data_IF_272750487112
#
_entry.id   IF_272750487112
#
_cell.length_a   1.000
_cell.length_b   1.000
_cell.length_c   1.000
_cell.angle_alpha   90.00
_cell.angle_beta   90.00
_cell.angle_gamma   90.00
#
_symmetry.space_group_name_H-M   'P 1'
#
loop_
_entity.id
_entity.type
_entity.pdbx_description
1 polymer ?
#
# COMPACT_ATOMS: atom_id res chain seq x y z
N UNK A 1 -19.50 28.22 -43.06
CA UNK A 1 -18.77 29.46 -43.26
C UNK A 1 -18.82 30.68 -42.24
N UNK A 2 -17.66 31.04 -41.97
CA UNK A 2 -17.72 32.14 -40.69
C UNK A 2 -17.42 31.84 -39.31
N UNK A 3 -16.31 32.46 -38.71
CA UNK A 3 -15.30 33.12 -38.83
C UNK A 3 -14.67 32.62 -37.57
N UNK A 4 -12.64 33.06 -37.95
CA UNK A 4 -11.94 32.64 -36.45
C UNK A 4 -12.02 34.39 -36.74
N UNK A 5 -11.75 34.15 -35.55
CA UNK A 5 -11.36 35.58 -34.75
C UNK A 5 -10.03 35.71 -33.68
N UNK A 6 -8.95 35.99 -34.07
CA UNK A 6 -7.74 35.81 -32.75
C UNK A 6 -7.22 37.30 -32.41
N UNK A 7 -6.41 37.08 -31.57
CA UNK A 7 -5.89 38.44 -30.91
C UNK A 7 -6.39 39.28 -29.83
N UNK A 8 -5.85 39.88 -29.15
CA UNK A 8 -4.70 39.92 -28.21
C UNK A 8 -4.46 40.10 -26.82
N UNK A 9 -2.95 39.83 -26.77
CA UNK A 9 -2.38 39.87 -25.30
C UNK A 9 -2.26 41.13 -24.55
N UNK A 10 -2.50 41.56 -23.57
CA UNK A 10 -1.78 42.33 -22.79
C UNK A 10 -1.66 41.91 -21.69
N UNK A 11 -0.12 42.50 -20.72
CA UNK A 11 0.47 41.82 -19.99
C UNK A 11 -0.06 42.91 -18.45
N UNK A 12 -0.19 42.53 -17.57
CA UNK A 12 -0.16 43.21 -16.27
C UNK A 12 0.42 42.59 -15.32
N UNK A 13 1.82 42.85 -14.33
CA UNK A 13 2.28 42.19 -12.96
C UNK A 13 1.10 43.01 -12.05
N UNK A 14 0.73 42.26 -11.23
CA UNK A 14 0.71 43.22 -9.71
C UNK A 14 0.73 41.51 -8.82
N UNK A 15 2.45 42.33 -8.17
CA UNK A 15 2.66 41.96 -7.05
C UNK A 15 1.37 42.08 -5.79
N UNK A 16 1.07 41.05 -5.18
CA UNK A 16 0.63 41.04 -3.64
C UNK A 16 0.59 39.63 -2.92
N UNK A 17 1.36 39.44 -2.12
CA UNK A 17 1.67 38.67 -1.00
C UNK A 17 0.17 37.92 -0.70
N UNK A 18 0.74 36.83 -0.57
CA UNK A 18 -0.52 35.72 0.51
C UNK A 18 0.67 35.16 1.27
N UNK A 19 0.26 35.61 2.39
CA UNK A 19 0.86 35.00 3.60
C UNK A 19 -0.25 33.50 3.93
N UNK A 20 1.15 32.58 3.93
CA UNK A 20 0.39 31.09 4.32
C UNK A 20 0.52 31.28 5.88
N UNK A 21 -0.90 31.34 6.21
CA UNK A 21 -0.63 31.33 7.69
C UNK A 21 -0.16 29.36 8.02
N UNK A 22 0.82 29.19 8.70
CA UNK A 22 1.17 28.13 8.92
C UNK A 22 0.21 27.55 10.13
N UNK A 23 -0.32 26.34 10.14
CA UNK A 23 -1.07 26.04 10.64
C UNK A 23 -0.07 24.91 11.44
N UNK A 24 0.95 24.71 11.93
CA UNK A 24 1.44 23.71 12.21
C UNK A 24 1.03 23.00 13.66
N UNK A 25 0.81 21.50 13.37
CA UNK A 25 1.15 20.14 14.72
C UNK A 25 0.14 19.03 13.73
N UNK A 26 0.32 17.70 13.78
CA UNK A 26 2.00 17.06 14.23
C UNK A 26 1.85 15.91 13.82
N UNK A 27 2.43 15.27 13.21
CA UNK A 27 2.65 13.59 12.71
C UNK A 27 3.64 13.20 11.71
N UNK A 28 3.31 13.91 10.80
CA UNK A 28 4.37 13.89 9.68
C UNK A 28 5.72 13.69 9.17
N UNK A 29 6.20 15.00 10.10
CA UNK A 29 7.58 15.33 10.53
C UNK A 29 8.65 14.46 10.60
N UNK A 30 7.92 13.44 11.41
CA UNK A 30 9.03 12.42 12.38
C UNK A 30 9.92 11.23 10.93
N UNK A 31 9.16 11.25 9.97
CA UNK A 31 9.47 10.55 8.98
C UNK A 31 10.53 10.66 7.63
N UNK A 32 10.40 12.48 7.45
CA UNK A 32 11.42 12.82 6.63
C UNK A 32 12.70 13.41 7.19
N UNK A 33 13.89 12.33 7.22
CA UNK A 33 15.23 11.96 7.77
C UNK A 33 15.69 13.36 6.35
N UNK A 34 16.46 14.30 6.57
CA UNK A 34 16.91 15.33 5.74
C UNK A 34 18.39 14.58 5.48
N UNK A 35 18.58 13.32 5.47
CA UNK A 35 19.98 12.49 4.62
C UNK A 35 19.99 11.71 4.08
N UNK A 36 18.65 11.52 3.50
CA UNK A 36 18.26 10.07 2.74
C UNK A 36 18.45 10.45 1.55
N UNK A 37 19.78 10.37 0.75
CA UNK A 37 19.69 10.05 -0.70
C UNK A 37 18.90 9.55 -1.35
N UNK A 38 18.37 9.91 -2.10
CA UNK A 38 16.71 9.82 -2.94
C UNK A 38 17.25 8.15 -3.66
N UNK A 39 17.00 7.02 -3.25
CA UNK A 39 16.60 6.49 -4.36
C UNK A 39 15.33 6.33 -4.66
N UNK A 40 15.13 6.19 -5.91
CA UNK A 40 14.06 6.00 -6.48
C UNK A 40 13.67 4.59 -7.17
N UNK A 41 12.90 4.05 -7.18
CA UNK A 41 12.58 2.45 -7.64
C UNK A 41 12.96 2.39 -8.97
N UNK A 42 12.67 3.22 -9.98
CA UNK A 42 12.57 3.76 -11.28
C UNK A 42 14.07 3.27 -11.53
N UNK A 43 15.12 4.07 -10.68
CA UNK A 43 16.12 3.75 -10.91
C UNK A 43 17.37 2.43 -10.27
N UNK A 44 16.73 1.99 -9.85
CA UNK A 44 17.24 0.26 -9.62
C UNK A 44 17.43 -0.40 -10.31
N UNK A 45 18.32 -1.04 -10.42
CA UNK A 45 18.84 -2.27 -11.25
C UNK A 45 17.57 -3.33 -11.32
N UNK A 46 17.62 -4.30 -11.55
CA UNK A 46 16.62 -5.94 -11.49
C UNK A 46 16.84 -6.15 -10.30
N UNK A 47 17.79 -6.11 -10.24
CA UNK A 47 18.85 -7.37 -8.48
C UNK A 47 18.28 -6.54 -8.11
N UNK A 48 18.68 -4.82 -7.97
CA UNK A 48 18.02 -4.12 -6.19
C UNK A 48 16.69 -3.45 -6.40
N UNK A 49 15.95 -4.12 -7.20
CA UNK A 49 14.43 -4.21 -7.29
C UNK A 49 13.97 -4.98 -6.37
N UNK A 50 14.77 -6.11 -7.55
CA UNK A 50 14.11 -7.85 -6.81
C UNK A 50 14.67 -8.04 -4.79
N UNK A 51 15.72 -7.46 -4.80
CA UNK A 51 16.47 -7.75 -3.20
C UNK A 51 15.41 -6.67 -2.47
N UNK A 52 14.93 -5.58 -2.79
CA UNK A 52 13.84 -4.29 -2.14
C UNK A 52 12.71 -5.12 -2.03
N UNK A 53 12.61 -5.74 -3.19
CA UNK A 53 11.06 -6.13 -3.27
C UNK A 53 11.03 -7.55 -1.93
N UNK A 54 11.86 -8.31 -1.88
CA UNK A 54 11.94 -9.20 -1.24
C UNK A 54 12.04 -8.97 0.71
N UNK A 55 12.68 -7.95 0.63
CA UNK A 55 12.91 -7.16 2.16
C UNK A 55 11.23 -6.98 2.57
N UNK A 56 10.54 -5.69 1.88
CA UNK A 56 8.98 -5.68 1.33
C UNK A 56 8.31 -6.70 2.11
N UNK A 57 8.40 -8.13 0.90
CA UNK A 57 7.53 -8.97 1.33
C UNK A 57 7.95 -9.95 2.52
N UNK A 58 9.11 -9.71 3.67
CA UNK A 58 9.50 -10.20 4.41
C UNK A 58 8.85 -9.32 5.68
N UNK A 59 9.13 -8.01 5.79
CA UNK A 59 7.84 -7.11 6.43
C UNK A 59 6.66 -7.41 6.11
N UNK A 60 6.13 -8.05 5.40
CA UNK A 60 4.40 -8.10 5.27
C UNK A 60 4.39 -9.39 5.82
N UNK A 61 5.33 -10.56 5.41
CA UNK A 61 5.49 -11.74 6.33
C UNK A 61 5.43 -11.60 7.89
N UNK A 62 6.11 -11.09 8.42
CA UNK A 62 6.18 -10.53 9.95
C UNK A 62 5.08 -9.97 10.59
N UNK A 63 4.61 -8.93 9.77
CA UNK A 63 2.91 -8.79 10.33
C UNK A 63 1.93 -9.97 10.36
N UNK A 64 1.99 -10.91 9.20
CA UNK A 64 1.18 -11.96 8.95
C UNK A 64 1.26 -12.76 9.93
N UNK A 65 2.61 -13.37 10.88
CA UNK A 65 2.77 -14.53 11.77
C UNK A 65 2.09 -13.65 12.72
N UNK A 66 2.22 -12.64 13.09
CA UNK A 66 1.05 -12.05 14.18
C UNK A 66 -0.28 -12.00 14.18
N UNK A 67 -0.81 -12.00 12.92
CA UNK A 67 -2.20 -11.52 12.62
C UNK A 67 -2.41 -13.53 12.43
N UNK A 68 -2.04 -14.00 11.69
CA UNK A 68 -2.24 -15.39 12.07
C UNK A 68 -2.29 -16.38 13.31
N UNK A 69 -1.29 -15.87 14.17
CA UNK A 69 -1.15 -16.19 15.69
C UNK A 69 -2.22 -16.00 16.90
N UNK A 70 -2.89 -15.04 16.38
CA UNK A 70 -3.63 -14.37 16.99
C UNK A 70 -4.85 -15.22 17.74
N UNK A 71 -5.14 -15.14 18.69
CA UNK A 71 -6.61 -16.23 19.23
C UNK A 71 -7.78 -15.28 18.88
N UNK A 72 -8.59 -14.41 18.27
CA UNK A 72 -9.19 -13.28 18.09
C UNK A 72 -8.67 -11.83 17.69
N UNK A 73 -9.61 -10.59 17.74
CA UNK A 73 -9.31 -9.83 17.49
C UNK A 73 -8.26 -8.49 17.89
N UNK A 74 -7.36 -7.99 17.15
CA UNK A 74 -6.40 -7.56 17.59
C UNK A 74 -6.73 -6.22 18.03
N UNK A 75 -6.14 -5.31 18.69
CA UNK A 75 -6.17 -4.01 19.05
C UNK A 75 -5.99 -3.01 18.21
N UNK A 76 -4.97 -4.06 16.72
CA UNK A 76 -5.26 -2.52 15.91
C UNK A 76 -6.08 -3.11 14.59
N UNK A 77 -6.98 -2.46 13.83
CA UNK A 77 -7.66 -2.48 12.30
C UNK A 77 -6.98 -2.50 11.46
N UNK A 78 -7.24 -2.61 10.04
CA UNK A 78 -7.06 -2.10 8.68
C UNK A 78 -7.91 -0.83 8.69
N UNK A 79 -6.75 -0.10 8.21
CA UNK A 79 -7.40 1.26 7.33
C UNK A 79 -6.99 0.73 6.33
N UNK A 80 -6.43 0.31 5.27
CA UNK A 80 -5.72 0.72 3.65
C UNK A 80 -7.17 -0.06 3.14
N UNK A 81 -7.45 -0.34 1.60
CA UNK A 81 -8.29 -0.64 0.58
C UNK A 81 -8.75 -1.85 1.15
N UNK A 82 -9.86 -2.76 1.17
CA UNK A 82 -10.43 -3.84 1.09
C UNK A 82 -9.73 -4.79 -0.37
N UNK A 83 -9.79 -4.41 -1.47
CA UNK A 83 -8.97 -5.05 -2.25
C UNK A 83 -7.09 -5.08 -1.58
N UNK A 84 -6.48 -3.82 -1.23
CA UNK A 84 -5.07 -4.26 -1.09
C UNK A 84 -5.14 -5.19 0.45
N UNK A 85 -5.83 -5.41 1.08
CA UNK A 85 -6.20 -6.86 2.23
C UNK A 85 -5.46 -8.07 1.29
N UNK A 86 -7.11 -7.90 0.86
CA UNK A 86 -7.29 -9.76 0.17
C UNK A 86 -6.07 -9.18 -0.98
N UNK A 87 -5.42 -8.50 -1.37
CA UNK A 87 -3.88 -8.99 -2.47
C UNK A 87 -2.78 -9.50 -1.57
N UNK A 88 -2.61 -8.60 -0.37
CA UNK A 88 -1.62 -9.08 0.68
C UNK A 88 -2.05 -10.38 1.21
N UNK A 89 -3.41 -10.90 1.36
CA UNK A 89 -3.55 -12.21 1.89
C UNK A 89 -3.13 -13.06 1.02
N UNK A 90 -3.80 -12.92 -0.60
CA UNK A 90 -3.19 -13.59 -1.58
C UNK A 90 -1.94 -13.99 -2.14
N UNK A 91 -0.97 -12.88 -1.60
CA UNK A 91 0.75 -13.10 -1.49
C UNK A 91 0.92 -14.14 -0.77
N UNK A 92 0.67 -13.66 0.22
CA UNK A 92 1.00 -14.57 2.05
C UNK A 92 0.38 -15.96 1.62
N UNK A 93 -0.55 -16.46 1.12
CA UNK A 93 -0.66 -17.53 0.78
C UNK A 93 -0.15 -18.36 -0.13
N UNK A 94 -0.01 -17.47 -1.00
CA UNK A 94 0.46 -18.29 -2.49
C UNK A 94 2.37 -18.51 -2.13
N UNK A 95 3.10 -17.90 -0.94
CA UNK A 95 3.93 -18.32 -0.10
C UNK A 95 3.59 -19.88 0.46
N UNK A 96 2.70 -20.56 0.79
CA UNK A 96 2.52 -21.44 1.44
C UNK A 96 3.19 -21.79 2.95
N UNK A 97 3.03 -20.48 3.50
CA UNK A 97 3.74 -20.62 4.95
C UNK A 97 3.06 -21.38 5.70
N UNK A 98 1.65 -21.03 5.69
CA UNK A 98 0.98 -21.54 6.90
C UNK A 98 -0.16 -22.72 6.83
N UNK A 99 -0.33 -23.82 7.39
CA UNK A 99 -0.84 -24.84 7.09
C UNK A 99 -2.07 -24.51 8.38
N UNK A 100 -2.94 -25.49 7.88
CA UNK A 100 -4.25 -25.95 8.37
C UNK A 100 -3.85 -26.91 9.57
N UNK A 101 -4.91 -27.64 10.57
CA UNK A 101 -4.72 -27.93 11.71
C UNK A 101 -4.60 -29.85 11.74
N UNK A 102 -4.33 -29.85 9.97
CA UNK A 102 -4.41 -31.04 9.68
C UNK A 102 -3.09 -31.00 8.89
N UNK A 103 -2.18 -30.20 9.21
CA UNK A 103 -1.02 -30.11 8.29
C UNK A 103 -1.19 -29.80 6.72
N UNK A 104 -2.03 -29.25 6.37
CA UNK A 104 -2.02 -29.50 4.78
C UNK A 104 -2.00 -27.29 4.62
N UNK A 105 -1.81 -27.68 3.49
CA UNK A 105 -1.51 -25.56 3.27
C UNK A 105 -3.06 -25.26 3.41
N UNK A 106 -3.48 -24.32 4.41
CA UNK A 106 -4.17 -23.28 4.45
C UNK A 106 -4.76 -22.82 3.18
N UNK A 107 -6.08 -23.19 2.83
CA UNK A 107 -7.13 -22.80 2.08
C UNK A 107 -6.77 -21.26 2.00
N UNK A 108 -7.20 -20.29 1.04
CA UNK A 108 -7.28 -18.88 1.41
C UNK A 108 -8.29 -18.35 1.69
N UNK A 109 -9.42 -18.92 1.41
CA UNK A 109 -10.61 -19.01 2.10
C UNK A 109 -10.57 -18.70 3.41
N UNK A 110 -10.21 -19.82 4.19
CA UNK A 110 -9.69 -19.73 5.65
C UNK A 110 -8.53 -18.50 5.99
N UNK A 111 -7.48 -18.35 5.72
CA UNK A 111 -6.89 -17.13 5.72
C UNK A 111 -7.27 -15.63 5.34
N UNK A 112 -8.38 -15.26 4.56
CA UNK A 112 -8.87 -14.72 4.43
C UNK A 112 -9.93 -14.07 5.63
N UNK A 113 -10.58 -15.24 5.51
CA UNK A 113 -11.77 -15.49 6.89
C UNK A 113 -10.96 -14.93 8.51
N UNK A 114 -9.90 -15.24 8.61
CA UNK A 114 -9.13 -15.56 10.23
C UNK A 114 -8.56 -13.87 10.01
N UNK A 115 -8.09 -13.44 8.57
CA UNK A 115 -7.54 -12.27 9.17
C UNK A 115 -8.34 -11.14 9.19
N UNK A 116 -9.52 -11.35 8.25
CA UNK A 116 -10.81 -10.11 8.27
C UNK A 116 -11.44 -10.30 10.31
N UNK A 117 -11.58 -11.45 10.55
CA UNK A 117 -11.43 -11.08 12.20
C UNK A 117 -10.72 -10.25 12.82
N UNK A 118 -9.54 -11.35 12.94
CA UNK A 118 -8.78 -10.12 13.73
C UNK A 118 -8.40 -8.78 13.59
N UNK A 119 -8.50 -8.67 12.46
CA UNK A 119 -8.70 -6.64 11.97
C UNK A 119 -9.35 -6.25 11.51
N UNK A 120 -10.69 -6.82 11.93
CA UNK A 120 -11.99 -5.94 12.29
C UNK A 120 -12.76 -5.51 10.54
N UNK A 121 -12.68 -5.92 10.13
CA UNK A 121 -12.39 -6.18 8.21
C UNK A 121 -14.27 -7.02 8.11
N UNK A 122 -15.19 -6.15 7.81
CA UNK A 122 -16.49 -6.90 6.96
C UNK A 122 -15.96 -8.42 6.06
N UNK A 123 -16.29 -9.48 6.52
CA UNK A 123 -16.28 -10.77 5.70
C UNK A 123 -16.65 -10.45 4.51
N UNK A 124 -15.75 -10.62 2.99
CA UNK A 124 -16.34 -10.92 1.56
C UNK A 124 -16.61 -12.18 1.04
N UNK A 125 -18.00 -11.99 0.83
CA UNK A 125 -18.66 -13.34 0.30
C UNK A 125 -17.49 -13.74 -1.64
N UNK A 126 -16.96 -13.43 -1.39
CA UNK A 126 -16.25 -14.07 -2.61
C UNK A 126 -15.16 -13.27 -3.24
N UNK A 127 -13.74 -13.95 -1.77
CA UNK A 127 -12.25 -12.89 -2.51
C UNK A 127 -11.68 -13.30 -3.30
N UNK A 128 -11.98 -14.64 -4.32
CA UNK A 128 -11.55 -15.09 -5.31
C UNK A 128 -11.66 -13.56 -6.72
N UNK A 129 -12.76 -13.49 -6.58
CA UNK A 129 -13.43 -12.22 -7.43
C UNK A 129 -12.29 -11.11 -7.41
N UNK A 130 -12.06 -10.40 -6.05
CA UNK A 130 -10.82 -9.50 -5.53
C UNK A 130 -9.34 -9.97 -6.35
N UNK A 131 -9.29 -10.89 -6.06
CA UNK A 131 -8.04 -11.56 -6.68
C UNK A 131 -8.05 -11.48 -8.48
N UNK A 132 -8.93 -12.30 -9.00
CA UNK A 132 -8.98 -11.74 -9.88
C UNK A 132 -9.14 -10.47 -10.77
N UNK A 133 -10.07 -9.50 -10.23
CA UNK A 133 -9.74 -7.90 -10.27
C UNK A 133 -8.26 -7.12 -10.12
N UNK A 134 -7.92 -7.65 -9.25
CA UNK A 134 -6.78 -7.17 -9.09
C UNK A 134 -5.25 -7.49 -10.01
N UNK A 135 -5.37 -8.83 -10.45
CA UNK A 135 -4.52 -9.47 -11.42
C UNK A 135 -5.00 -8.81 -12.80
N UNK A 136 -6.49 -8.67 -13.21
CA UNK A 136 -6.71 -8.23 -14.44
C UNK A 136 -6.90 -6.27 -14.17
N UNK A 137 -6.14 -5.61 -13.59
CA UNK A 137 -5.74 -4.53 -13.12
C UNK A 137 -4.97 -3.95 -14.54
N UNK A 138 -5.59 -4.04 -15.85
CA UNK A 138 -5.08 -3.22 -17.40
C UNK A 138 -5.61 -1.99 -16.84
N UNK A 139 -4.46 -0.87 -17.05
CA UNK A 139 -5.17 0.34 -17.91
C UNK A 139 -6.23 1.17 -16.48
N UNK A 140 -6.41 0.70 -14.87
CA UNK A 140 -6.51 1.39 -14.03
C UNK A 140 -5.54 2.25 -12.95
N UNK A 141 -6.18 3.49 -12.97
CA UNK A 141 -4.85 4.46 -12.33
C UNK A 141 -4.20 4.14 -11.16
N UNK A 142 -4.68 2.82 -10.50
CA UNK A 142 -3.86 2.50 -9.51
C UNK A 142 -2.47 0.90 -9.49
N UNK A 143 -1.47 1.23 -9.24
CA UNK A 143 -0.60 0.40 -8.56
C UNK A 143 -1.11 -0.77 -7.79
N UNK A 144 -0.36 -1.89 -7.96
CA UNK A 144 -0.69 -3.07 -7.08
C UNK A 144 -0.32 -2.59 -5.58
N UNK A 145 -0.42 -3.81 -4.63
CA UNK A 145 -0.01 -2.93 -3.37
C UNK A 145 1.49 -3.30 -3.12
N UNK A 146 1.90 -4.43 -3.68
CA UNK A 146 3.39 -4.27 -3.33
C UNK A 146 3.93 -3.67 -4.18
N UNK A 147 3.93 -2.96 -5.42
CA UNK A 147 4.35 -2.07 -5.81
C UNK A 147 4.24 -0.55 -5.18
N UNK A 148 3.14 -0.24 -4.75
CA UNK A 148 3.01 0.84 -3.38
C UNK A 148 3.83 0.68 -2.33
N UNK A 149 3.93 -0.50 -1.79
CA UNK A 149 4.88 -0.85 -0.70
C UNK A 149 6.44 -0.60 -1.25
N UNK A 150 6.97 -0.95 -1.94
CA UNK A 150 8.27 -0.93 -2.79
C UNK A 150 8.40 0.69 -3.64
N UNK A 151 7.38 1.28 -3.69
CA UNK A 151 8.09 2.60 -4.06
C UNK A 151 7.67 3.67 -2.49
N UNK A 152 7.05 2.99 -1.30
CA UNK A 152 7.36 3.59 -0.04
C UNK A 152 8.61 3.36 0.74
N UNK A 153 9.16 2.12 0.62
CA UNK A 153 9.97 1.48 0.64
C UNK A 153 11.60 2.11 0.37
N UNK A 154 11.10 2.13 -1.05
CA UNK A 154 12.52 2.65 -1.90
C UNK A 154 12.71 4.65 -1.80
N UNK A 155 11.55 4.50 -2.09
CA UNK A 155 11.48 6.62 -2.41
C UNK A 155 11.31 7.30 -0.86
N UNK A 156 10.26 6.93 -0.19
CA UNK A 156 10.36 7.44 1.26
C UNK A 156 10.73 6.81 2.47
N UNK A 157 11.62 5.46 2.06
CA UNK A 157 12.92 5.53 3.06
C UNK A 157 11.57 4.39 4.34
N UNK A 158 10.54 4.17 4.06
CA UNK A 158 9.90 3.39 4.82
C UNK A 158 9.84 2.09 5.25
N UNK A 159 10.36 1.51 6.08
CA UNK A 159 10.78 0.51 6.79
C UNK A 159 9.99 -1.26 6.44
N UNK A 160 8.49 -0.73 7.56
CA UNK A 160 7.71 -1.06 7.29
C UNK A 160 6.19 -0.98 6.63
N UNK A 161 6.27 -0.52 5.26
CA UNK A 161 4.80 0.11 4.69
C UNK A 161 3.57 -0.35 4.83
N UNK A 162 3.35 -1.25 5.14
CA UNK A 162 2.55 -2.00 5.97
C UNK A 162 1.70 -1.86 7.16
N UNK A 163 2.39 -1.31 8.24
CA UNK A 163 2.08 -0.60 9.28
C UNK A 163 1.65 0.53 9.18
N UNK A 164 1.28 1.37 7.91
CA UNK A 164 0.68 2.90 7.86
C UNK A 164 -0.71 2.54 7.34
N UNK A 165 -1.35 1.16 6.71
CA UNK A 165 -2.90 0.70 6.43
C UNK A 165 -2.95 -0.20 8.04
N UNK A 166 -2.67 0.15 9.25
CA UNK A 166 -2.83 -0.28 9.85
C UNK A 166 -3.45 0.91 11.31
N UNK A 167 -4.67 0.84 11.69
CA UNK A 167 -4.98 1.83 12.84
C UNK A 167 -4.89 1.19 14.82
N UNK A 168 -4.15 1.91 15.44
CA UNK A 168 -4.09 1.43 16.63
C UNK A 168 -5.53 1.73 17.38
#
# INVERSE_FOLDING_TARGET
MNSINIRKDTTKSLDSGFEVSACAGSETSRYFSSENHYRNVADLTAKELAAEREKVLHGIYSVFDRIMTADGPSARAWSGTMIDLIELVHIVWMSQRYTDRRGHAMRFIDMVRHVFIVLHCHPVANPYNFVRRAANRKGITGTSVINRYLALAVNAGIRNPMALDMKE
#
